data_IF_480852843385
#
_entry.id   IF_480852843385
#
_cell.length_a   1.000
_cell.length_b   1.000
_cell.length_c   1.000
_cell.angle_alpha   90.00
_cell.angle_beta   90.00
_cell.angle_gamma   90.00
#
_symmetry.space_group_name_H-M   'P 1'
#
loop_
_entity.id
_entity.type
_entity.pdbx_description
1 polymer ?
#
# COMPACT_ATOMS: atom_id res chain seq x y z
N UNK A 1 30.79 -5.16 34.01
CA UNK A 1 30.22 -4.44 33.56
C UNK A 1 29.32 -4.41 32.10
N UNK A 2 28.67 -5.99 32.22
CA UNK A 2 28.22 -6.30 30.99
C UNK A 2 26.89 -5.08 30.58
N UNK A 3 26.52 -4.83 29.41
CA UNK A 3 25.74 -3.98 28.50
C UNK A 3 24.54 -4.44 28.85
N UNK A 4 23.60 -3.47 29.20
CA UNK A 4 22.26 -3.65 28.56
C UNK A 4 21.41 -4.98 27.47
N UNK A 5 21.08 -6.15 27.75
CA UNK A 5 20.30 -7.04 26.95
C UNK A 5 19.35 -5.79 26.97
N UNK A 6 18.81 -5.28 26.07
CA UNK A 6 17.64 -3.83 25.67
C UNK A 6 16.65 -5.66 25.26
N UNK A 7 15.39 -6.02 26.42
CA UNK A 7 14.21 -7.21 26.07
C UNK A 7 13.91 -7.05 25.05
N UNK A 8 14.29 -8.07 24.34
CA UNK A 8 13.42 -8.49 22.87
C UNK A 8 12.03 -8.51 23.21
N UNK A 9 11.60 -7.55 22.41
CA UNK A 9 9.70 -7.86 22.29
C UNK A 9 9.80 -8.82 21.75
N UNK A 10 9.18 -9.64 22.36
CA UNK A 10 8.60 -10.93 21.69
C UNK A 10 7.17 -10.57 21.00
N UNK A 11 7.04 -11.31 19.99
CA UNK A 11 5.88 -10.96 19.24
C UNK A 11 4.39 -11.42 20.33
N UNK A 12 4.69 -12.29 21.23
CA UNK A 12 3.98 -13.32 21.84
C UNK A 12 3.83 -12.11 23.16
N UNK A 13 4.79 -11.88 23.72
CA UNK A 13 4.66 -10.57 24.59
C UNK A 13 3.53 -9.00 24.44
N UNK A 14 4.00 -8.97 23.22
CA UNK A 14 3.25 -8.02 22.72
C UNK A 14 1.54 -8.31 22.94
N UNK A 15 1.36 -9.57 22.11
CA UNK A 15 0.06 -9.98 22.19
C UNK A 15 -0.71 -10.32 23.29
N UNK A 16 0.01 -10.82 24.93
CA UNK A 16 -0.49 -11.07 25.65
C UNK A 16 -0.73 -9.84 26.46
N UNK A 17 0.17 -9.00 25.86
CA UNK A 17 -0.38 -7.26 26.41
C UNK A 17 -1.17 -6.70 26.01
N UNK A 18 -1.87 -6.82 24.75
CA UNK A 18 -3.38 -6.61 23.99
C UNK A 18 -4.01 -7.29 24.59
N UNK A 19 -3.85 -8.63 24.76
CA UNK A 19 -5.04 -9.27 25.57
C UNK A 19 -5.45 -9.04 27.01
N UNK A 20 -4.67 -8.41 27.43
CA UNK A 20 -4.95 -7.76 28.56
C UNK A 20 -5.42 -6.47 28.63
N UNK A 21 -5.49 -6.07 27.18
CA UNK A 21 -6.10 -4.67 27.43
C UNK A 21 -7.25 -4.65 26.39
N UNK A 22 -7.60 -6.09 25.74
CA UNK A 22 -9.00 -6.25 25.47
C UNK A 22 -9.87 -6.62 26.80
N UNK A 23 -9.01 -7.11 27.93
CA UNK A 23 -9.81 -8.06 28.89
C UNK A 23 -9.99 -6.49 30.29
N UNK A 24 -9.26 -5.59 30.13
CA UNK A 24 -10.02 -4.76 31.34
C UNK A 24 -11.00 -3.81 31.00
N UNK A 25 -12.14 -4.03 31.55
CA UNK A 25 -13.55 -3.79 31.77
C UNK A 25 -13.16 -2.38 32.13
N UNK A 26 -13.59 -1.38 31.47
CA UNK A 26 -13.92 -0.26 32.03
C UNK A 26 -14.55 0.95 30.78
N UNK A 27 -13.79 0.86 29.43
CA UNK A 27 -14.15 2.22 28.47
C UNK A 27 -14.29 1.27 27.14
N UNK A 28 -14.81 1.87 25.99
CA UNK A 28 -15.31 1.57 24.62
C UNK A 28 -14.03 2.03 23.88
N UNK A 29 -13.18 0.74 23.20
CA UNK A 29 -11.52 0.93 22.94
C UNK A 29 -11.95 0.44 21.44
N UNK A 30 -11.37 1.26 20.08
CA UNK A 30 -10.90 1.45 19.14
C UNK A 30 -9.87 0.95 18.76
N UNK A 31 -9.11 -0.29 18.45
CA UNK A 31 -7.95 -0.64 18.28
C UNK A 31 -7.21 -1.06 16.88
N UNK A 32 -6.55 0.46 16.60
CA UNK A 32 -6.32 0.04 15.12
C UNK A 32 -4.85 -0.58 14.57
N UNK A 33 -4.93 -1.63 14.04
CA UNK A 33 -3.43 -2.51 13.57
C UNK A 33 -3.14 -2.47 11.79
N UNK A 34 -2.15 -1.98 11.82
CA UNK A 34 -1.58 -2.11 10.28
C UNK A 34 -0.23 -3.29 10.37
N UNK A 35 0.13 -3.95 9.31
CA UNK A 35 0.58 -5.06 8.50
C UNK A 35 0.91 -4.97 6.99
N UNK A 36 2.09 -5.11 6.80
CA UNK A 36 1.92 -5.35 5.67
C UNK A 36 1.96 -6.99 5.18
N UNK A 37 2.11 -7.96 6.06
CA UNK A 37 2.52 -8.96 6.04
C UNK A 37 1.55 -10.36 7.28
N UNK A 38 0.12 -10.19 6.41
CA UNK A 38 -1.39 -10.44 7.34
C UNK A 38 -0.94 -11.92 7.39
N UNK A 39 -0.35 -12.70 6.50
CA UNK A 39 -0.34 -13.83 6.57
C UNK A 39 0.94 -14.32 7.72
N UNK A 40 2.03 -13.65 8.34
CA UNK A 40 2.67 -13.63 8.97
C UNK A 40 2.25 -13.63 10.64
N UNK A 41 1.11 -13.11 10.27
CA UNK A 41 -0.08 -13.63 11.84
C UNK A 41 -0.13 -14.76 12.62
N UNK A 42 -0.41 -14.81 14.22
CA UNK A 42 -1.32 -15.96 14.71
C UNK A 42 -2.28 -15.64 13.73
N UNK A 43 -3.07 -16.72 13.48
CA UNK A 43 -4.64 -16.98 12.89
C UNK A 43 -5.69 -16.80 14.40
N UNK A 44 -4.46 -16.90 15.54
CA UNK A 44 -5.35 -16.99 16.76
C UNK A 44 -6.30 -15.41 16.96
N UNK A 45 -5.09 -14.46 16.53
CA UNK A 45 -5.08 -13.14 16.41
C UNK A 45 -6.13 -12.56 15.51
N UNK A 46 -6.90 -13.25 14.65
CA UNK A 46 -7.56 -12.59 13.57
C UNK A 46 -8.88 -12.98 13.73
N UNK A 47 -9.23 -13.65 15.03
CA UNK A 47 -10.29 -14.09 15.30
C UNK A 47 -11.69 -12.96 16.07
N UNK A 48 -12.81 -12.88 15.86
CA UNK A 48 -13.53 -12.41 16.43
C UNK A 48 -13.63 -11.82 17.56
N UNK A 49 -13.74 -11.19 18.18
CA UNK A 49 -13.51 -10.27 19.44
C UNK A 49 -12.10 -9.78 19.80
N UNK A 50 -10.96 -10.24 18.69
CA UNK A 50 -9.79 -9.46 19.17
C UNK A 50 -9.18 -8.65 17.60
N UNK A 51 -9.14 -8.52 16.23
CA UNK A 51 -8.44 -8.08 15.33
C UNK A 51 -9.76 -8.76 14.56
N UNK A 52 -11.00 -8.21 14.53
CA UNK A 52 -12.29 -8.97 14.24
C UNK A 52 -12.87 -8.13 12.93
N UNK A 53 -12.10 -7.08 12.44
CA UNK A 53 -12.51 -6.28 10.97
C UNK A 53 -11.00 -5.91 10.67
N UNK A 54 -10.81 -6.43 8.87
CA UNK A 54 -9.83 -6.59 8.56
C UNK A 54 -10.66 -5.63 7.02
N UNK A 55 -9.42 -4.69 6.88
CA UNK A 55 -9.39 -3.98 5.67
C UNK A 55 -7.59 -3.95 4.76
N UNK A 56 -8.20 -4.08 3.83
CA UNK A 56 -7.00 -4.33 2.98
C UNK A 56 -6.82 -2.86 1.80
N UNK A 57 -5.64 -2.36 2.09
CA UNK A 57 -5.02 -1.15 1.15
C UNK A 57 -4.56 -2.03 0.55
N UNK A 58 -4.83 -1.78 -0.98
CA UNK A 58 -4.15 -2.94 -2.06
C UNK A 58 -3.80 -1.40 -3.11
N UNK A 59 -3.52 -1.65 -4.02
CA UNK A 59 -2.87 -0.79 -5.25
C UNK A 59 -4.29 -0.16 -5.64
N UNK A 60 -3.60 1.23 -6.30
CA UNK A 60 -4.85 2.16 -7.24
C UNK A 60 -5.85 1.40 -8.22
N UNK A 61 -6.90 1.77 -8.14
CA UNK A 61 -7.28 1.08 -9.02
C UNK A 61 -8.22 1.96 -9.86
N UNK A 62 -8.68 2.51 -11.40
CA UNK A 62 -9.51 3.29 -12.40
C UNK A 62 -10.52 3.96 -11.01
N UNK A 63 -10.68 3.13 -9.95
CA UNK A 63 -11.43 4.02 -9.02
C UNK A 63 -11.08 4.75 -8.47
N UNK A 64 -9.93 4.68 -7.34
CA UNK A 64 -9.33 5.27 -6.85
C UNK A 64 -8.45 6.95 -7.00
N UNK A 65 -7.79 6.37 -8.41
CA UNK A 65 -7.28 7.34 -9.42
C UNK A 65 -8.56 8.67 -9.56
N UNK A 66 -9.63 7.76 -9.94
CA UNK A 66 -10.54 9.39 -10.31
C UNK A 66 -10.36 10.02 -8.74
N UNK A 67 -11.03 9.34 -7.95
CA UNK A 67 -10.93 9.81 -6.44
C UNK A 67 -10.28 10.37 -5.89
N UNK A 68 -8.63 10.54 -6.42
CA UNK A 68 -7.29 11.28 -6.18
C UNK A 68 -7.30 12.20 -7.11
N UNK A 69 -7.99 12.14 -8.14
CA UNK A 69 -7.58 13.51 -9.15
C UNK A 69 -8.51 14.36 -8.78
N UNK A 70 -10.08 14.31 -8.61
CA UNK A 70 -10.76 14.59 -8.09
C UNK A 70 -10.73 15.59 -6.69
N UNK A 71 -10.16 14.90 -5.73
CA UNK A 71 -9.50 15.41 -4.57
C UNK A 71 -8.19 16.96 -4.87
N UNK A 72 -7.56 16.11 -5.28
CA UNK A 72 -6.62 17.25 -5.75
C UNK A 72 -6.31 17.85 -6.43
N UNK A 73 -6.99 17.67 -7.45
CA UNK A 73 -7.18 18.53 -9.25
C UNK A 73 -8.16 19.36 -8.89
N UNK A 74 -9.83 19.25 -7.89
CA UNK A 74 -10.89 19.24 -8.79
C UNK A 74 -11.45 19.78 -9.75
N UNK A 75 -11.20 18.15 -10.50
CA UNK A 75 -11.56 17.91 -12.09
C UNK A 75 -12.18 16.52 -11.96
N UNK A 76 -13.10 15.96 -12.66
CA UNK A 76 -13.68 15.06 -12.64
C UNK A 76 -14.15 14.50 -13.90
N UNK A 77 -12.95 14.79 -15.28
CA UNK A 77 -12.86 14.77 -16.38
C UNK A 77 -11.81 15.35 -17.44
N UNK A 78 -11.37 14.36 -18.07
CA UNK A 78 -9.79 14.40 -18.66
C UNK A 78 -9.71 13.78 -19.32
N UNK A 79 -9.14 14.54 -21.22
CA UNK A 79 -8.53 13.79 -22.12
C UNK A 79 -7.77 12.64 -21.90
N UNK A 80 -6.75 12.32 -20.36
CA UNK A 80 -6.00 11.46 -20.24
C UNK A 80 -6.16 10.56 -19.43
N UNK A 81 -7.76 10.47 -18.79
CA UNK A 81 -7.99 9.59 -18.17
C UNK A 81 -7.98 8.03 -18.47
N UNK A 82 -8.03 8.02 -19.66
CA UNK A 82 -8.33 6.65 -20.88
C UNK A 82 -6.85 5.96 -20.92
N UNK A 83 -6.33 6.62 -20.78
CA UNK A 83 -4.18 5.86 -21.08
C UNK A 83 -4.08 5.87 -19.85
N UNK A 84 -4.21 6.97 -18.83
CA UNK A 84 -3.71 6.90 -17.21
C UNK A 84 -4.52 5.67 -16.77
N UNK A 85 -5.44 5.16 -16.78
CA UNK A 85 -6.16 4.24 -16.15
C UNK A 85 -5.88 3.08 -16.35
N UNK A 86 -5.73 2.88 -17.96
CA UNK A 86 -5.06 1.37 -18.47
C UNK A 86 -3.61 1.21 -17.85
N UNK A 87 -2.91 2.05 -17.24
CA UNK A 87 -1.89 1.98 -17.35
C UNK A 87 -1.48 1.63 -15.96
N UNK A 88 -2.02 2.55 -15.03
CA UNK A 88 -2.76 2.14 -13.84
C UNK A 88 -2.95 1.02 -13.16
N UNK A 89 -3.70 -0.09 -14.54
CA UNK A 89 -4.10 -1.83 -14.22
C UNK A 89 -2.71 -2.65 -14.62
N UNK A 90 -1.66 -2.03 -15.33
CA UNK A 90 -0.60 -2.67 -15.90
C UNK A 90 0.24 -3.03 -14.48
N UNK A 91 0.32 -1.50 -14.46
CA UNK A 91 2.13 -1.01 -13.72
C UNK A 91 2.02 -1.02 -12.27
N UNK A 92 0.63 -1.62 -11.14
CA UNK A 92 0.73 -1.75 -10.04
C UNK A 92 0.78 -0.75 -9.11
N UNK A 93 0.12 0.29 -9.54
CA UNK A 93 1.27 1.88 -8.85
C UNK A 93 0.27 2.04 -7.30
N UNK A 94 1.09 2.74 -6.43
CA UNK A 94 0.21 2.70 -4.99
C UNK A 94 -0.13 4.10 -4.82
N UNK A 95 -1.67 4.86 -4.22
CA UNK A 95 -2.20 5.70 -3.80
C UNK A 95 -1.40 6.63 -3.74
N UNK A 96 0.09 6.17 -2.92
CA UNK A 96 0.76 7.49 -2.78
C UNK A 96 1.61 8.03 -3.62
N UNK A 97 1.60 7.06 -4.34
CA UNK A 97 3.12 7.28 -5.54
C UNK A 97 2.13 8.01 -6.65
N UNK A 98 0.64 7.77 -7.21
CA UNK A 98 -0.12 8.90 -7.48
C UNK A 98 -0.25 9.95 -7.21
N UNK A 99 -0.86 10.25 -5.30
CA UNK A 99 -0.68 11.28 -5.04
C UNK A 99 0.36 12.35 -4.87
N UNK A 100 1.61 11.95 -5.12
CA UNK A 100 2.74 12.71 -5.31
C UNK A 100 3.10 13.29 -6.50
N UNK A 101 2.66 12.53 -7.72
CA UNK A 101 2.20 12.80 -9.20
C UNK A 101 1.36 14.25 -9.15
N UNK A 102 -0.04 13.67 -8.82
CA UNK A 102 -0.72 15.04 -8.67
C UNK A 102 -0.41 16.29 -7.96
N UNK A 103 0.47 15.66 -6.75
CA UNK A 103 0.54 17.22 -5.97
C UNK A 103 1.65 18.59 -6.63
N UNK A 104 2.55 17.63 -7.69
CA UNK A 104 3.39 18.52 -8.23
C UNK A 104 2.93 19.51 -9.14
N UNK A 105 1.53 19.71 -9.03
CA UNK A 105 1.27 21.00 -9.91
C UNK A 105 -0.18 20.90 -9.71
N UNK A 106 -0.71 22.52 -9.37
CA UNK A 106 -2.23 22.67 -9.29
C UNK A 106 -3.34 22.53 -10.89
N UNK A 107 -2.24 22.38 -11.87
CA UNK A 107 -2.72 22.62 -13.33
C UNK A 107 -3.38 21.10 -13.78
N UNK A 108 -4.39 20.80 -13.86
CA UNK A 108 -4.47 19.41 -14.19
C UNK A 108 -4.03 18.89 -15.44
N UNK A 109 -3.74 19.80 -16.54
CA UNK A 109 -3.05 19.38 -17.51
C UNK A 109 -1.38 19.01 -17.30
N UNK A 110 -0.74 19.73 -16.57
CA UNK A 110 0.50 19.60 -16.15
C UNK A 110 0.96 18.21 -15.17
N UNK A 111 -0.39 18.28 -14.28
CA UNK A 111 0.16 16.90 -13.39
C UNK A 111 -0.43 15.84 -14.14
N UNK A 112 -1.17 15.65 -14.71
CA UNK A 112 -1.85 14.51 -15.59
C UNK A 112 -0.80 13.81 -16.29
N UNK A 113 -0.29 14.82 -17.00
CA UNK A 113 0.71 14.74 -18.07
C UNK A 113 1.97 13.95 -17.36
N UNK A 114 2.21 14.68 -16.18
CA UNK A 114 3.89 14.48 -15.43
C UNK A 114 3.33 13.06 -14.67
N UNK A 115 1.90 13.00 -14.80
CA UNK A 115 1.50 11.52 -14.03
C UNK A 115 1.49 9.95 -15.19
N UNK A 116 1.76 10.49 -16.29
CA UNK A 116 1.16 9.43 -17.28
C UNK A 116 2.98 9.27 -18.04
N UNK A 117 3.50 10.60 -17.74
CA UNK A 117 4.61 10.06 -18.21
C UNK A 117 5.98 9.49 -17.14
N UNK A 118 5.18 9.74 -15.83
CA UNK A 118 5.63 8.19 -14.17
C UNK A 118 5.19 7.08 -14.99
N UNK A 119 3.76 6.22 -15.47
CA UNK A 119 3.31 5.40 -15.70
C UNK A 119 3.79 4.62 -16.69
N UNK A 120 4.29 5.47 -17.85
CA UNK A 120 5.06 5.13 -18.68
C UNK A 120 6.15 4.20 -18.16
N UNK A 121 7.13 5.17 -17.93
CA UNK A 121 8.33 5.17 -17.44
C UNK A 121 8.62 3.81 -16.55
N UNK A 122 7.60 3.55 -15.25
CA UNK A 122 7.44 2.56 -14.69
C UNK A 122 6.98 1.08 -15.31
N UNK A 123 5.96 1.69 -16.29
CA UNK A 123 5.86 0.43 -17.05
C UNK A 123 7.38 -0.23 -17.79
N UNK A 124 7.78 0.61 -18.23
CA UNK A 124 9.17 0.08 -19.24
C UNK A 124 10.42 -0.28 -18.35
N UNK A 125 10.62 -0.37 -16.98
CA UNK A 125 10.95 -0.75 -15.92
C UNK A 125 10.49 -2.40 -15.56
N UNK A 126 9.89 -2.35 -15.39
CA UNK A 126 9.13 -3.62 -15.37
C UNK A 126 9.33 -4.28 -16.74
N UNK A 127 9.16 -4.36 -17.08
CA UNK A 127 9.45 -4.57 -18.96
C UNK A 127 10.95 -5.27 -18.57
N UNK A 128 11.89 -4.32 -18.07
CA UNK A 128 13.33 -4.66 -18.57
C UNK A 128 13.50 -5.58 -17.19
N UNK A 129 13.07 -5.27 -15.97
CA UNK A 129 13.12 -6.24 -15.16
C UNK A 129 12.35 -7.87 -15.27
N UNK A 130 11.39 -8.07 -15.76
CA UNK A 130 10.97 -9.14 -16.63
C UNK A 130 11.83 -10.07 -17.29
N UNK A 131 12.89 -9.16 -18.44
CA UNK A 131 13.34 -9.67 -19.41
C UNK A 131 14.74 -10.29 -18.48
N UNK A 132 15.26 -9.91 -17.38
CA UNK A 132 16.36 -10.10 -16.78
C UNK A 132 16.33 -11.23 -15.94
N UNK A 133 15.11 -11.63 -15.31
CA UNK A 133 14.29 -13.00 -14.34
C UNK A 133 14.44 -13.84 -15.58
N UNK A 134 14.26 -13.66 -16.56
CA UNK A 134 14.03 -14.97 -17.88
C UNK A 134 15.28 -15.44 -18.35
N UNK A 135 16.22 -14.48 -18.26
CA UNK A 135 17.52 -14.95 -18.94
C UNK A 135 18.06 -15.46 -17.48
N UNK A 136 18.04 -15.32 -16.63
CA UNK A 136 18.69 -16.00 -15.29
C UNK A 136 18.21 -17.18 -14.86
N UNK A 137 17.08 -17.78 -15.31
CA UNK A 137 16.31 -19.21 -15.54
C UNK A 137 16.89 -20.06 -16.08
N UNK A 138 17.14 -19.74 -17.40
CA UNK A 138 18.11 -19.73 -18.84
C UNK A 138 19.29 -20.49 -18.60
N UNK A 139 20.41 -19.91 -17.58
CA UNK A 139 21.89 -19.82 -17.41
C UNK A 139 21.78 -21.18 -16.01
N UNK A 140 20.74 -21.36 -15.42
CA UNK A 140 21.04 -22.47 -14.11
C UNK A 140 19.89 -23.92 -14.70
N UNK A 141 19.54 -24.19 -15.80
CA UNK A 141 19.33 -25.01 -16.52
C UNK A 141 20.15 -26.24 -17.28
#
# INVERSE_FOLDING_TARGET
>A
MNLLSCGQISLSGLLNFVDGLWSSCGEERIIIFTTNHKEKLDPALLRPGRMDVHILMDYCTPFVLKKLVAMYLKTDDHVLFDPIEKLVIDVSVTPAEIAQQLMASKNADIALKGLLEFLENKKMKKEEDAKVEEEGEIEDA
#
